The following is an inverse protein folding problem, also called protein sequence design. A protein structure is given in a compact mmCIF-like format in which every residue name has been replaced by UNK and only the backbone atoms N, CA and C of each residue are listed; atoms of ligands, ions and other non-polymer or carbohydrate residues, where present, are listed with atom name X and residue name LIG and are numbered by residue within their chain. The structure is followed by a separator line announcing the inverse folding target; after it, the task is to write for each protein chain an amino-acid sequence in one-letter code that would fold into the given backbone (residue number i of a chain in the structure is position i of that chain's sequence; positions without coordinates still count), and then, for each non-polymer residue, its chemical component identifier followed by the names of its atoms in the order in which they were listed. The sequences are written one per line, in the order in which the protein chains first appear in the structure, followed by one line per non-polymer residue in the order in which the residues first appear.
data_IF_858870983479
#
_entry.id   IF_858870983479
#
_cell.length_a   1.000
_cell.length_b   1.000
_cell.length_c   1.000
_cell.angle_alpha   90.00
_cell.angle_beta   90.00
_cell.angle_gamma   90.00
#
_symmetry.space_group_name_H-M   'P 1'
#
loop_
_entity.id
_entity.type
_entity.pdbx_description
1 polymer ?
#
# COMPACT_ATOMS: atom_id res chain seq x y z
N UNK A 1 20.53 -9.06 27.35
CA UNK A 1 20.07 -8.46 25.79
C UNK A 1 19.05 -9.65 24.91
N UNK A 2 18.36 -9.53 24.55
CA UNK A 2 17.56 -10.66 24.00
C UNK A 2 17.92 -10.58 22.23
N UNK A 3 18.46 -11.11 21.53
CA UNK A 3 18.53 -11.48 20.26
C UNK A 3 17.61 -11.00 19.59
N UNK A 4 17.84 -10.31 18.36
CA UNK A 4 17.34 -9.30 16.95
C UNK A 4 16.91 -10.60 16.14
N UNK A 5 15.82 -11.27 16.16
CA UNK A 5 15.01 -12.11 14.96
C UNK A 5 14.73 -11.84 13.87
N UNK A 6 14.90 -12.20 12.73
CA UNK A 6 14.89 -11.65 12.02
C UNK A 6 13.50 -11.96 10.86
N UNK A 7 12.67 -11.63 12.06
CA UNK A 7 10.98 -11.76 11.28
C UNK A 7 10.45 -10.95 10.26
N UNK A 8 10.59 -12.14 9.20
CA UNK A 8 9.83 -11.51 7.68
C UNK A 8 10.12 -10.17 7.14
N UNK A 9 11.22 -10.91 6.14
CA UNK A 9 11.63 -10.18 4.75
C UNK A 9 10.70 -9.45 3.75
N UNK A 10 9.57 -8.71 3.59
CA UNK A 10 8.37 -8.59 2.87
C UNK A 10 9.24 -7.96 1.38
N UNK A 11 10.24 -7.51 1.42
CA UNK A 11 11.06 -7.46 0.11
C UNK A 11 11.08 -8.63 -0.57
N UNK A 12 11.86 -9.63 -0.07
CA UNK A 12 12.31 -10.81 -0.49
C UNK A 12 11.18 -11.66 -1.49
N UNK A 13 9.90 -11.99 -0.67
CA UNK A 13 8.62 -12.19 -1.27
C UNK A 13 7.94 -11.44 -2.25
N UNK A 14 8.08 -10.11 -2.45
CA UNK A 14 8.32 -8.77 -3.66
C UNK A 14 8.44 -9.47 -4.52
N UNK A 15 9.82 -9.54 -4.85
CA UNK A 15 10.86 -9.88 -5.73
C UNK A 15 10.79 -11.10 -6.44
N UNK A 16 10.28 -11.76 -5.21
CA UNK A 16 10.32 -13.71 -5.72
C UNK A 16 8.56 -13.94 -6.25
N UNK A 17 7.99 -13.30 -6.07
CA UNK A 17 6.89 -13.06 -6.50
C UNK A 17 6.43 -13.00 -8.07
N UNK A 18 6.98 -11.58 -7.68
CA UNK A 18 7.14 -11.24 -9.25
C UNK A 18 7.70 -11.85 -10.13
N UNK A 19 9.38 -11.77 -9.64
CA UNK A 19 9.91 -13.35 -10.64
C UNK A 19 9.30 -14.70 -11.26
N UNK A 20 8.78 -15.13 -10.20
CA UNK A 20 8.28 -16.37 -10.40
C UNK A 20 6.52 -15.87 -10.87
N UNK A 21 5.96 -14.66 -11.07
CA UNK A 21 4.77 -14.49 -11.99
C UNK A 21 5.53 -13.97 -13.52
N UNK A 22 6.65 -13.59 -13.62
CA UNK A 22 7.12 -13.39 -14.65
C UNK A 22 7.64 -14.67 -15.49
N UNK A 23 8.62 -15.41 -14.48
CA UNK A 23 8.69 -16.69 -15.30
C UNK A 23 7.45 -17.65 -15.51
N UNK A 24 6.17 -17.42 -15.27
CA UNK A 24 5.01 -17.87 -15.46
C UNK A 24 3.94 -17.63 -16.59
N UNK A 25 4.37 -16.36 -17.04
CA UNK A 25 4.44 -15.65 -18.59
C UNK A 25 4.77 -16.59 -19.64
N UNK A 26 5.64 -17.51 -18.80
CA UNK A 26 6.06 -18.37 -20.40
C UNK A 26 5.51 -19.58 -20.36
N UNK A 27 4.66 -20.09 -19.39
CA UNK A 27 4.53 -21.38 -19.33
C UNK A 27 2.48 -21.69 -19.31
N UNK A 28 1.57 -20.15 -19.39
CA UNK A 28 -0.11 -20.37 -18.83
C UNK A 28 -0.55 -20.03 -20.04
N UNK A 29 -0.54 -20.85 -21.40
CA UNK A 29 -1.55 -21.13 -21.99
C UNK A 29 -2.78 -22.26 -21.81
N UNK A 30 -3.16 -21.84 -20.26
CA UNK A 30 -4.26 -22.74 -20.06
C UNK A 30 -5.64 -21.68 -19.16
N UNK A 31 -6.70 -23.39 -20.03
CA UNK A 31 -8.16 -22.51 -19.61
C UNK A 31 -8.51 -21.72 -18.83
N UNK A 32 -8.88 -20.64 -19.63
CA UNK A 32 -9.88 -19.39 -19.51
C UNK A 32 -10.57 -19.43 -18.18
N UNK A 33 -10.35 -19.15 -17.10
CA UNK A 33 -11.02 -19.18 -15.68
C UNK A 33 -11.66 -17.27 -15.94
N UNK A 34 -12.64 -17.31 -15.63
CA UNK A 34 -13.83 -16.05 -16.04
C UNK A 34 -14.66 -16.14 -14.84
N UNK A 35 -13.93 -15.05 -14.17
CA UNK A 35 -14.50 -14.99 -12.62
C UNK A 35 -15.47 -13.43 -12.93
N UNK A 36 -16.78 -13.59 -11.51
CA UNK A 36 -17.66 -12.49 -11.47
C UNK A 36 -16.59 -11.87 -10.01
N UNK A 37 -17.36 -10.47 -9.80
CA UNK A 37 -16.85 -9.56 -9.08
C UNK A 37 -16.70 -10.25 -7.51
N UNK A 38 -17.61 -11.10 -7.38
CA UNK A 38 -17.47 -11.69 -6.00
C UNK A 38 -16.36 -13.03 -5.72
N UNK A 39 -15.97 -13.11 -7.33
CA UNK A 39 -15.13 -14.49 -7.12
C UNK A 39 -14.11 -14.06 -6.68
N UNK A 40 -13.81 -12.98 -7.86
CA UNK A 40 -12.31 -12.77 -7.64
C UNK A 40 -11.84 -11.69 -6.26
N UNK A 41 -12.74 -11.20 -5.94
CA UNK A 41 -12.42 -10.11 -4.54
C UNK A 41 -12.45 -11.37 -3.58
N UNK A 42 -12.99 -12.43 -3.57
CA UNK A 42 -12.38 -13.66 -2.65
C UNK A 42 -11.14 -14.10 -3.11
N UNK A 43 -10.82 -14.26 -4.36
CA UNK A 43 -9.45 -14.70 -4.24
C UNK A 43 -8.43 -14.02 -4.75
N UNK A 44 -8.46 -12.68 -4.56
CA UNK A 44 -7.76 -11.66 -4.39
C UNK A 44 -7.87 -11.07 -2.68
N UNK A 45 -8.58 -11.71 -1.82
CA UNK A 45 -8.72 -11.50 -0.72
C UNK A 45 -8.85 -9.60 -0.27
N UNK A 46 -9.83 -9.35 -1.13
CA UNK A 46 -10.29 -7.76 -1.13
C UNK A 46 -11.54 -7.64 -1.45
N UNK A 47 -12.43 -6.53 -0.67
CA UNK A 47 -13.60 -6.39 -0.82
C UNK A 47 -14.07 -5.94 -2.63
N UNK A 48 -15.65 -6.71 -2.72
CA UNK A 48 -15.71 -6.28 -3.99
C UNK A 48 -16.04 -4.97 -4.48
N UNK A 49 -16.10 -4.17 -3.57
CA UNK A 49 -16.07 -2.38 -4.27
C UNK A 49 -14.84 -1.82 -4.24
N UNK A 50 -13.72 -2.56 -3.83
CA UNK A 50 -11.96 -2.92 -4.09
C UNK A 50 -12.22 -2.65 -5.85
N UNK A 51 -12.49 -3.93 -5.77
CA UNK A 51 -12.44 -4.74 -7.31
C UNK A 51 -13.07 -3.83 -8.06
N UNK A 52 -14.29 -3.45 -7.95
CA UNK A 52 -15.15 -2.18 -8.55
C UNK A 52 -14.69 -0.85 -8.75
N UNK A 53 -14.16 -0.34 -7.74
CA UNK A 53 -13.32 0.64 -7.32
C UNK A 53 -12.07 0.86 -8.48
N UNK A 54 -11.37 -0.60 -8.54
CA UNK A 54 -9.77 -0.76 -9.65
C UNK A 54 -10.62 -0.74 -11.18
N UNK A 55 -11.85 -0.95 -11.43
CA UNK A 55 -12.53 -1.85 -12.50
C UNK A 55 -12.78 -0.26 -13.25
N UNK A 56 -12.74 0.67 -12.38
CA UNK A 56 -13.88 2.29 -12.58
C UNK A 56 -12.30 3.16 -12.94
N UNK A 57 -11.34 2.76 -11.86
CA UNK A 57 -10.09 3.32 -12.38
C UNK A 57 -8.81 2.50 -13.47
N UNK A 58 -9.86 1.68 -14.36
CA UNK A 58 -9.20 1.01 -15.39
C UNK A 58 -7.98 0.11 -15.03
N UNK A 59 -7.71 -0.24 -14.44
CA UNK A 59 -6.46 -0.94 -13.91
C UNK A 59 -6.84 -2.29 -13.83
N UNK A 60 -8.41 -2.77 -13.43
CA UNK A 60 -8.27 -4.16 -14.05
C UNK A 60 -8.88 -3.75 -15.51
N UNK A 61 -9.37 -5.21 -16.57
CA UNK A 61 -9.45 -5.34 -17.66
C UNK A 61 -10.78 -6.00 -18.19
N UNK A 62 -11.67 -6.00 -17.25
CA UNK A 62 -12.73 -6.95 -17.61
C UNK A 62 -13.22 -7.21 -18.85
N UNK A 63 -13.52 -8.15 -19.21
CA UNK A 63 -14.34 -8.35 -20.66
C UNK A 63 -16.08 -8.60 -19.97
N UNK A 64 -16.75 -8.07 -21.31
CA UNK A 64 -18.30 -8.04 -20.81
C UNK A 64 -18.62 -9.63 -21.79
N UNK A 65 -19.27 -10.21 -20.79
CA UNK A 65 -19.60 -11.82 -21.03
C UNK A 65 -20.97 -11.46 -22.43
N UNK A 66 -20.84 -11.94 -23.45
CA UNK A 66 -21.44 -12.06 -24.40
C UNK A 66 -22.98 -13.32 -24.14
N UNK A 67 -22.91 -14.02 -23.29
CA UNK A 67 -24.15 -14.67 -23.22
C UNK A 67 -25.23 -13.62 -22.47
N UNK A 68 -24.96 -12.50 -21.37
CA UNK A 68 -25.14 -12.89 -20.30
C UNK A 68 -25.51 -11.08 -19.94
N UNK A 69 -24.37 -10.57 -20.63
CA UNK A 69 -24.21 -8.83 -20.40
C UNK A 69 -23.11 -8.99 -19.36
N UNK A 70 -22.84 -9.48 -17.64
CA UNK A 70 -22.17 -9.04 -16.64
C UNK A 70 -20.53 -9.21 -17.45
N UNK A 71 -19.97 -8.03 -16.78
CA UNK A 71 -18.59 -8.20 -16.66
C UNK A 71 -17.93 -9.48 -16.32
N UNK A 72 -16.88 -9.90 -16.57
CA UNK A 72 -16.17 -11.21 -15.87
C UNK A 72 -14.30 -10.63 -16.03
N UNK A 73 -13.83 -11.11 -14.81
CA UNK A 73 -12.51 -10.98 -14.85
C UNK A 73 -11.60 -12.29 -14.91
N UNK A 74 -10.57 -12.10 -15.84
CA UNK A 74 -9.58 -13.30 -15.92
C UNK A 74 -8.95 -13.30 -14.88
N UNK A 75 -7.69 -14.31 -14.96
CA UNK A 75 -6.15 -14.37 -14.54
C UNK A 75 -5.65 -13.57 -14.37
N UNK A 76 -5.25 -12.80 -15.34
CA UNK A 76 -4.31 -11.27 -15.67
C UNK A 76 -5.35 -10.37 -14.40
N UNK A 77 -6.86 -10.36 -14.36
CA UNK A 77 -7.09 -9.20 -13.21
C UNK A 77 -6.64 -9.50 -11.93
N UNK A 78 -7.03 -11.10 -11.77
CA UNK A 78 -6.58 -11.45 -10.55
C UNK A 78 -5.02 -11.41 -10.04
N UNK A 79 -4.00 -11.76 -10.65
CA UNK A 79 -2.77 -10.93 -10.19
C UNK A 79 -2.58 -9.78 -10.50
N UNK A 80 -3.09 -8.97 -11.41
CA UNK A 80 -3.17 -6.91 -11.07
C UNK A 80 -3.49 -7.18 -9.62
N UNK A 81 -4.78 -7.26 -8.79
CA UNK A 81 -5.88 -7.31 -7.61
C UNK A 81 -4.47 -8.08 -6.78
N UNK A 82 -3.41 -8.58 -6.67
CA UNK A 82 -2.63 -9.36 -5.71
C UNK A 82 -1.66 -8.07 -5.61
N UNK A 83 -0.99 -8.03 -6.42
CA UNK A 83 -0.13 -6.92 -7.10
C UNK A 83 -0.29 -5.17 -6.34
N UNK A 84 -2.01 -5.10 -6.55
CA UNK A 84 -1.83 -3.43 -5.97
C UNK A 84 -2.09 -3.78 -4.32
N UNK A 85 -2.39 -5.13 -4.02
CA UNK A 85 -2.88 -5.45 -2.55
C UNK A 85 -1.62 -5.34 -2.03
N UNK A 86 -0.97 -5.32 -2.09
CA UNK A 86 0.77 -5.67 -1.81
C UNK A 86 1.72 -4.73 -1.65
N UNK A 87 1.49 -4.15 -2.78
CA UNK A 87 2.00 -2.60 -3.09
C UNK A 87 1.35 -1.48 -1.96
N UNK A 88 0.47 -1.44 -1.84
CA UNK A 88 -0.63 -0.45 -0.81
C UNK A 88 0.17 -0.90 0.62
N UNK A 89 0.39 -2.24 0.58
CA UNK A 89 1.13 -2.82 2.18
C UNK A 89 2.44 -2.19 2.35
N UNK A 90 2.91 -1.80 0.84
CA UNK A 90 4.70 -0.87 1.00
C UNK A 90 4.35 0.31 1.14
N UNK A 91 2.97 0.71 1.33
CA UNK A 91 2.64 1.88 1.70
C UNK A 91 2.69 2.37 -0.07
N UNK A 92 2.60 2.12 -1.01
CA UNK A 92 2.73 2.83 -2.90
C UNK A 92 1.34 3.03 -2.83
N UNK A 93 1.34 4.77 -3.03
CA UNK A 93 0.28 5.28 -3.35
C UNK A 93 -0.62 4.76 -5.19
N UNK A 94 -1.71 5.10 -4.96
CA UNK A 94 -2.44 4.35 -6.17
C UNK A 94 -1.59 4.89 -7.53
N UNK A 95 -1.25 6.00 -7.69
CA UNK A 95 -0.63 6.63 -8.94
C UNK A 95 1.21 5.79 -9.42
N UNK A 96 1.60 5.35 -8.03
CA UNK A 96 2.67 5.01 -8.40
C UNK A 96 3.06 3.37 -8.16
N UNK A 97 1.56 3.17 -8.13
CA UNK A 97 1.07 1.25 -8.23
C UNK A 97 0.38 1.48 -9.60
N UNK A 98 -0.18 2.48 -10.43
CA UNK A 98 -0.36 2.64 -11.62
C UNK A 98 1.13 2.89 -12.62
N UNK A 99 1.74 3.36 -12.48
CA UNK A 99 2.77 3.71 -13.11
C UNK A 99 3.72 2.41 -13.64
N UNK A 100 3.71 1.21 -12.71
CA UNK A 100 4.48 0.32 -12.48
C UNK A 100 3.11 -0.63 -13.13
N UNK A 101 2.48 -0.76 -13.18
CA UNK A 101 1.31 -1.53 -14.02
C UNK A 101 1.37 -1.26 -15.54
N UNK A 102 1.28 -0.01 -15.85
CA UNK A 102 1.54 0.88 -17.37
C UNK A 102 2.79 0.31 -18.08
N UNK A 103 3.78 0.37 -16.91
CA UNK A 103 5.19 0.44 -17.75
C UNK A 103 5.48 -1.46 -17.83
N UNK A 104 5.02 -2.10 -17.31
CA UNK A 104 4.82 -3.69 -16.88
C UNK A 104 4.47 -4.03 -18.29
N UNK A 105 3.16 -3.60 -19.14
CA UNK A 105 2.61 -3.68 -19.70
C UNK A 105 3.35 -3.47 -21.32
N UNK A 106 4.05 -2.58 -21.64
CA UNK A 106 4.01 -2.30 -22.55
C UNK A 106 6.23 -3.15 -23.04
N UNK A 107 6.60 -2.74 -22.00
CA UNK A 107 8.51 -3.54 -21.84
C UNK A 107 8.85 -4.12 -21.01
N UNK A 108 7.70 -3.66 -19.99
CA UNK A 108 8.70 -4.26 -18.38
C UNK A 108 9.40 -2.60 -17.51
N UNK A 109 9.31 -2.55 -16.68
CA UNK A 109 9.75 -1.36 -15.96
C UNK A 109 11.62 -2.04 -15.97
N UNK A 110 12.64 -0.86 -16.31
CA UNK A 110 13.89 -1.74 -16.07
C UNK A 110 14.34 -1.99 -14.78
N UNK A 111 15.14 -2.41 -14.13
CA UNK A 111 15.64 -3.02 -12.98
C UNK A 111 16.13 -1.61 -12.06
N UNK A 112 16.86 -0.31 -13.05
CA UNK A 112 17.05 0.43 -12.86
C UNK A 112 16.06 1.53 -12.19
N UNK A 113 14.70 1.39 -12.92
CA UNK A 113 13.28 2.42 -12.45
C UNK A 113 12.92 1.69 -11.40
N UNK A 114 12.70 0.54 -11.58
CA UNK A 114 11.88 -0.06 -10.03
C UNK A 114 12.71 0.18 -8.77
N UNK A 115 14.29 -0.35 -9.16
CA UNK A 115 14.86 0.35 -7.95
C UNK A 115 15.15 1.94 -7.42
N UNK A 116 14.97 3.07 -8.02
CA UNK A 116 14.60 4.29 -8.32
C UNK A 116 13.38 4.78 -7.59
N UNK A 117 12.50 4.05 -8.12
CA UNK A 117 11.09 3.89 -7.00
C UNK A 117 11.26 3.79 -5.97
N UNK A 118 11.56 2.41 -5.27
CA UNK A 118 12.04 1.74 -3.93
C UNK A 118 12.34 2.60 -3.36
N UNK A 119 13.93 3.31 -3.90
CA UNK A 119 14.83 3.80 -3.28
C UNK A 119 14.13 5.49 -2.60
N UNK A 120 13.77 6.12 -3.57
CA UNK A 120 12.91 7.26 -3.13
C UNK A 120 11.48 7.42 -2.33
N UNK A 121 10.35 6.10 -2.38
CA UNK A 121 9.97 5.59 -1.24
C UNK A 121 10.69 5.55 0.22
N UNK A 122 11.88 4.96 0.15
CA UNK A 122 12.33 4.32 1.29
C UNK A 122 12.80 5.62 2.10
N UNK A 123 13.30 6.54 1.05
CA UNK A 123 13.78 7.73 2.00
C UNK A 123 12.56 8.59 2.55
N UNK A 124 11.59 8.96 1.47
CA UNK A 124 10.32 9.55 2.35
C UNK A 124 9.79 8.39 3.43
N UNK A 125 10.11 7.58 3.48
CA UNK A 125 9.28 6.70 4.86
C UNK A 125 10.31 7.26 5.82
N UNK A 126 11.36 7.19 5.74
CA UNK A 126 12.42 7.34 6.59
C UNK A 126 12.10 9.06 7.39
N UNK A 127 12.48 9.82 6.47
CA UNK A 127 11.91 11.39 6.57
C UNK A 127 10.65 11.37 7.28
N UNK A 128 9.33 10.60 7.35
CA UNK A 128 8.61 10.80 7.80
C UNK A 128 8.27 10.34 9.19
N UNK A 129 9.40 9.11 9.41
CA UNK A 129 9.54 8.68 10.89
C UNK A 129 10.50 9.66 11.54
N UNK A 130 11.44 10.36 11.15
CA UNK A 130 12.06 11.25 12.07
C UNK A 130 11.13 12.46 12.07
N UNK A 131 10.48 12.80 11.16
CA UNK A 131 8.64 13.96 12.02
C UNK A 131 7.82 13.37 12.89
N UNK A 132 7.53 12.02 12.60
CA UNK A 132 6.78 11.35 13.88
C UNK A 132 7.39 11.43 15.18
N UNK A 133 8.90 10.77 15.20
CA UNK A 133 9.61 10.82 16.32
C UNK A 133 9.82 12.01 16.83
N UNK A 134 10.05 13.16 16.18
CA UNK A 134 9.82 14.68 17.32
C UNK A 134 8.52 14.74 17.46
N UNK A 135 7.54 14.99 16.64
CA UNK A 135 6.06 15.23 17.50
C UNK A 135 6.41 14.21 18.68
N UNK A 136 6.49 13.25 18.57
CA UNK A 136 5.90 12.32 19.82
C UNK A 136 7.01 12.80 20.82
N UNK A 137 7.91 13.45 20.67
CA UNK A 137 9.55 13.59 21.59
C UNK A 137 8.37 14.76 22.62
N UNK A 138 7.69 16.07 21.32
CA UNK A 138 7.01 17.28 21.64
C UNK A 138 5.94 16.68 22.69
N UNK A 139 5.10 15.97 22.04
CA UNK A 139 4.17 15.46 23.13
C UNK A 139 4.16 14.74 24.17
N UNK A 140 5.23 13.99 24.65
CA UNK A 140 6.12 13.34 25.52
C UNK A 140 6.50 14.71 26.66
N UNK A 141 7.08 15.91 26.01
CA UNK A 141 7.48 16.59 26.90
C UNK A 141 6.18 17.73 27.51
N UNK A 142 5.05 17.53 26.69
CA UNK A 142 3.63 18.68 27.19
C UNK A 142 3.32 17.82 28.21
N UNK A 143 3.14 16.05 28.06
CA UNK A 143 2.37 15.69 29.19
C UNK A 143 3.69 15.62 30.19
N UNK A 144 4.62 15.39 30.48
CA UNK A 144 5.35 15.73 31.35
C UNK A 144 5.20 17.06 32.32
N UNK A 145 5.15 17.97 31.71
CA UNK A 145 4.62 19.60 31.81
C UNK A 145 3.46 19.22 32.81
N UNK A 146 2.61 19.04 32.16
CA UNK A 146 1.06 18.70 32.55
C UNK A 146 1.01 18.09 34.02
N UNK A 147 2.44 16.69 34.29
CA UNK A 147 1.94 15.84 35.57
C UNK A 147 3.07 16.89 36.64
N UNK A 148 3.21 17.93 36.46
CA UNK A 148 3.90 18.99 37.58
C UNK A 148 2.63 19.78 37.63
N UNK A 149 1.70 19.73 37.12
CA UNK A 149 0.24 21.66 37.37
C UNK A 149 0.02 21.14 38.39
N UNK A 150 -0.37 21.95 39.38
CA UNK A 150 -1.55 21.36 40.74
C UNK A 150 -2.57 21.03 39.84
N UNK A 151 -3.13 20.30 40.63
CA UNK A 151 -5.03 19.49 39.73
C UNK A 151 -5.78 20.96 39.88
N UNK A 152 -6.11 21.80 40.05
CA UNK A 152 -7.10 23.46 40.15
C UNK A 152 -7.21 23.43 38.48
N UNK A 153 -7.96 22.44 38.16
CA UNK A 153 -8.48 22.80 36.94
C UNK A 153 -7.80 24.04 35.93
N UNK A 154 -7.56 23.87 35.20
CA UNK A 154 -7.52 24.74 33.78
C UNK A 154 -8.62 25.65 33.58
N UNK A 155 -9.09 26.55 33.71
CA UNK A 155 -9.73 27.59 33.45
C UNK A 155 -9.04 27.66 31.99
N UNK A 156 -10.07 28.27 30.67
CA UNK A 156 -9.80 28.34 29.64
C UNK A 156 -8.48 29.22 29.34
N UNK A 157 -7.77 30.10 30.30
CA UNK A 157 -7.09 30.75 30.18
C UNK A 157 -5.70 30.30 30.24
N UNK A 158 -5.72 29.31 30.96
CA UNK A 158 -4.21 28.42 30.71
C UNK A 158 -3.85 27.75 29.82
N UNK A 159 -4.62 27.05 28.55
CA UNK A 159 -4.39 26.77 27.40
C UNK A 159 -3.39 27.42 26.24
N UNK A 160 -3.92 28.48 26.72
CA UNK A 160 -3.48 29.53 25.53
C UNK A 160 -2.53 30.17 25.80
N UNK A 161 -2.45 30.14 27.33
CA UNK A 161 -0.93 30.24 27.67
C UNK A 161 0.29 29.50 27.47
N UNK A 162 0.01 28.03 27.37
CA UNK A 162 0.87 27.27 27.49
C UNK A 162 1.47 27.27 26.01
N UNK A 163 0.24 27.31 25.08
CA UNK A 163 0.39 27.47 23.47
C UNK A 163 1.63 28.45 23.25
N UNK A 164 1.58 29.69 23.57
CA UNK A 164 2.11 30.60 23.49
C UNK A 164 3.67 30.60 24.33
N UNK A 165 4.11 29.56 24.69
CA UNK A 165 4.99 29.37 25.63
C UNK A 165 6.19 28.59 24.95
N UNK A 166 5.75 27.89 23.52
CA UNK A 166 6.15 27.39 22.25
C UNK A 166 6.14 27.82 20.97
N UNK A 167 6.32 28.93 21.21
CA UNK A 167 6.58 29.81 20.23
C UNK A 167 7.92 30.61 20.03
#
# INVERSE_FOLDING_TARGET
MPAFRPEFNGKELFLKMWLRADMAKRRFVGKAVTMRVKEIARCANVSADTVRFYSRERLLRPRQNLRNGYYVYGSEDLRRLRFIREAHKLGLGLEEVKTILTQTTEDGLSNNELKKLFTDRLSRLEQHLIELERLRDDMRASVDVWKHLPEAAPDGYSVQQLIRQWS
#
